data_IF_982695968711
#
_entry.id   IF_982695968711
#
_cell.length_a   1.000
_cell.length_b   1.000
_cell.length_c   1.000
_cell.angle_alpha   90.00
_cell.angle_beta   90.00
_cell.angle_gamma   90.00
#
_symmetry.space_group_name_H-M   'P 1'
#
loop_
_entity.id
_entity.type
_entity.pdbx_description
1 polymer ?
#
# COMPACT_ATOMS: atom_id res chain seq x y z
N UNK A 1 -11.02 -4.54 9.99
CA UNK A 1 -10.40 -4.75 8.75
C UNK A 1 -10.00 -3.66 8.12
N UNK A 2 -8.19 -3.32 8.29
CA UNK A 2 -7.73 -2.02 7.63
C UNK A 2 -6.91 -2.13 6.88
N UNK A 3 -6.81 -1.36 5.72
CA UNK A 3 -5.14 -1.58 4.56
C UNK A 3 -4.12 -1.49 5.83
N UNK A 4 -3.51 -2.83 5.29
CA UNK A 4 -1.75 -2.19 5.73
C UNK A 4 -0.39 -1.54 4.51
N UNK A 5 0.17 -1.40 5.35
CA UNK A 5 1.09 -0.30 4.61
C UNK A 5 2.53 -0.55 4.88
N UNK A 6 3.25 -1.62 3.60
CA UNK A 6 4.08 -1.27 3.52
C UNK A 6 5.20 -0.73 2.57
N UNK A 7 6.53 -0.55 3.67
CA UNK A 7 7.64 0.83 2.73
C UNK A 7 8.75 -0.15 2.33
N UNK A 8 8.90 0.02 0.90
CA UNK A 8 9.73 -0.64 0.03
C UNK A 8 11.03 0.40 -0.58
N UNK A 9 11.72 0.46 0.06
CA UNK A 9 12.55 1.97 -0.53
C UNK A 9 11.67 3.63 -0.16
N UNK A 10 11.90 3.91 -0.96
CA UNK A 10 11.17 5.50 -1.42
C UNK A 10 9.44 4.79 -1.76
N UNK A 11 9.01 3.36 -1.70
CA UNK A 11 7.90 3.64 -2.13
C UNK A 11 6.91 3.06 -1.20
N UNK A 12 5.96 2.98 -1.17
CA UNK A 12 4.50 2.95 0.03
C UNK A 12 3.39 1.78 -1.09
N UNK A 13 3.41 1.18 -0.39
CA UNK A 13 2.31 -0.12 -0.88
C UNK A 13 1.72 -0.43 -0.12
N UNK A 14 0.06 -0.03 -0.24
CA UNK A 14 -0.97 0.31 0.81
C UNK A 14 -1.70 -1.20 -0.22
N UNK A 15 -2.31 -1.79 0.76
CA UNK A 15 -3.11 -3.67 0.44
C UNK A 15 -4.14 -4.11 2.03
N UNK A 16 -4.47 -5.02 1.57
CA UNK A 16 -5.12 -5.88 2.70
C UNK A 16 -4.73 -7.27 2.69
N UNK A 17 -5.16 -7.87 3.59
CA UNK A 17 -5.37 -9.51 3.32
C UNK A 17 -6.40 -10.21 3.71
N UNK A 18 -6.85 -11.14 2.92
CA UNK A 18 -8.03 -11.72 3.11
C UNK A 18 -8.13 -12.70 2.75
N UNK A 19 -8.17 -13.82 3.58
CA UNK A 19 -8.14 -14.83 3.53
C UNK A 19 -6.29 -15.37 3.01
N UNK A 20 -6.93 -16.55 1.99
CA UNK A 20 -5.45 -16.68 1.27
C UNK A 20 -4.87 -15.42 0.02
N UNK A 21 -5.31 -14.38 -0.47
CA UNK A 21 -5.39 -13.24 -1.11
C UNK A 21 -5.09 -12.29 -0.60
N UNK A 22 -3.67 -11.32 -1.52
CA UNK A 22 -3.43 -10.15 -0.83
C UNK A 22 -4.15 -9.13 -1.82
N UNK A 23 -4.73 -8.25 -1.29
CA UNK A 23 -5.67 -7.74 -2.32
C UNK A 23 -4.27 -5.96 -2.24
N UNK A 24 -3.76 -5.41 -3.26
CA UNK A 24 -2.80 -4.08 -3.21
C UNK A 24 -3.96 -3.16 -4.09
N UNK A 25 -4.44 -2.39 -3.04
CA UNK A 25 -4.87 -0.95 -3.05
C UNK A 25 -4.11 0.38 -4.01
N UNK A 26 -2.98 0.53 -4.11
CA UNK A 26 -2.40 1.36 -4.28
C UNK A 26 -0.81 0.96 -3.96
N UNK A 27 0.28 1.45 -5.17
CA UNK A 27 1.57 1.41 -5.05
C UNK A 27 2.15 2.72 -5.90
N UNK A 28 2.76 3.40 -4.52
CA UNK A 28 2.59 4.85 -4.76
C UNK A 28 4.35 5.35 -4.24
N UNK A 29 4.82 6.18 -5.24
CA UNK A 29 6.19 6.71 -3.99
C UNK A 29 5.96 7.93 -3.27
N UNK A 30 6.95 7.76 -2.05
CA UNK A 30 6.66 8.73 -0.91
C UNK A 30 6.06 10.13 -1.28
N UNK A 31 6.84 10.93 -2.10
CA UNK A 31 6.60 12.06 -2.77
C UNK A 31 5.62 12.39 -2.65
N UNK A 32 4.59 11.13 -3.93
CA UNK A 32 3.29 11.25 -4.77
C UNK A 32 2.05 10.67 -4.02
N UNK A 33 2.35 9.86 -2.62
CA UNK A 33 1.41 9.61 -1.42
C UNK A 33 0.63 10.51 -0.99
N UNK A 34 0.71 11.89 -0.83
CA UNK A 34 -0.38 12.92 -0.81
C UNK A 34 -0.59 13.70 -1.60
N UNK A 35 -0.06 13.56 -3.10
CA UNK A 35 -0.87 14.43 -3.76
C UNK A 35 -2.25 13.70 -4.64
N UNK A 36 -3.23 14.70 -4.32
CA UNK A 36 -4.63 13.92 -4.59
C UNK A 36 -4.66 14.40 -5.80
#
# INVERSE_FOLDING_TARGET
KGLRRLRIGDYRVTYSIEKDSVIIAAIKHRKNAYED
#
